data_IF_040850135357
#
_entry.id   IF_040850135357
#
_cell.length_a   1.000
_cell.length_b   1.000
_cell.length_c   1.000
_cell.angle_alpha   90.00
_cell.angle_beta   90.00
_cell.angle_gamma   90.00
#
_symmetry.space_group_name_H-M   'P 1'
#
loop_
_entity.id
_entity.type
_entity.pdbx_description
1 polymer ?
#
# COMPACT_ATOMS: atom_id res chain seq x y z
N UNK A 1 26.35 20.95 -4.93
CA UNK A 1 25.60 22.39 -5.28
C UNK A 1 24.21 22.11 -5.60
N UNK A 2 23.62 22.32 -4.22
CA UNK A 2 21.96 22.03 -4.41
C UNK A 2 21.16 23.75 -4.79
N UNK A 3 20.51 23.92 -5.66
CA UNK A 3 20.30 24.91 -6.40
C UNK A 3 19.24 25.47 -5.70
N UNK A 4 19.01 26.70 -6.31
CA UNK A 4 17.80 27.51 -5.48
C UNK A 4 16.79 26.70 -5.00
N UNK A 5 16.31 26.42 -3.84
CA UNK A 5 14.64 25.48 -3.29
C UNK A 5 14.19 26.54 -3.23
N UNK A 6 13.95 28.21 -3.95
CA UNK A 6 12.90 28.33 -3.97
C UNK A 6 12.65 29.57 -5.10
N UNK A 7 11.79 29.16 -6.00
CA UNK A 7 11.25 30.25 -6.88
C UNK A 7 10.65 30.62 -6.82
N UNK A 8 9.92 31.47 -6.25
CA UNK A 8 9.48 32.89 -6.21
C UNK A 8 10.21 34.23 -6.70
N UNK A 9 10.42 34.32 -7.88
CA UNK A 9 11.46 35.38 -8.42
C UNK A 9 9.83 36.65 -8.76
N UNK A 10 9.48 37.73 -7.46
CA UNK A 10 9.26 38.53 -7.48
C UNK A 10 10.06 39.80 -7.15
N UNK A 11 10.24 40.61 -7.80
CA UNK A 11 10.76 42.01 -8.10
C UNK A 11 10.53 42.79 -7.59
N UNK A 12 10.59 43.53 -6.51
CA UNK A 12 9.83 45.01 -5.70
C UNK A 12 10.49 45.47 -4.33
N UNK A 13 10.31 46.29 -3.88
CA UNK A 13 9.88 46.69 -2.65
C UNK A 13 9.12 46.02 -1.78
N UNK A 14 9.07 46.03 -0.28
CA UNK A 14 7.88 45.58 0.61
C UNK A 14 6.48 46.54 0.35
N UNK A 15 6.63 47.60 0.60
CA UNK A 15 5.95 49.09 0.24
C UNK A 15 5.34 49.39 -0.92
N UNK A 16 6.37 48.58 -2.21
CA UNK A 16 5.17 48.86 -3.63
C UNK A 16 5.07 47.84 -3.52
N UNK A 17 4.93 46.44 -3.13
CA UNK A 17 4.11 45.14 -3.57
C UNK A 17 3.26 45.29 -2.37
N UNK A 18 3.31 45.24 -1.09
CA UNK A 18 1.90 45.84 -0.38
C UNK A 18 0.71 46.91 -0.93
N UNK A 19 1.40 47.79 -1.42
CA UNK A 19 0.80 48.74 -2.00
C UNK A 19 0.00 48.54 -3.25
N UNK A 20 0.29 47.86 -4.28
CA UNK A 20 0.21 47.28 -5.24
C UNK A 20 -0.83 46.01 -5.16
N UNK A 21 -0.56 44.87 -4.21
CA UNK A 21 -1.70 44.33 -3.34
C UNK A 21 -2.42 44.43 -3.20
N UNK A 22 -2.72 45.48 -2.10
CA UNK A 22 -4.05 46.05 -1.59
C UNK A 22 -4.90 46.75 -2.21
N UNK A 23 -4.00 47.57 -3.25
CA UNK A 23 -4.84 48.44 -4.42
C UNK A 23 -5.90 46.88 -5.18
N UNK A 24 -5.13 45.78 -5.71
CA UNK A 24 -5.40 44.76 -6.50
C UNK A 24 -6.77 43.87 -5.51
N UNK A 25 -6.70 44.11 -4.00
CA UNK A 25 -7.47 43.36 -3.36
C UNK A 25 -8.87 44.52 -3.37
N UNK A 26 -8.67 45.51 -3.11
CA UNK A 26 -9.85 46.53 -3.07
C UNK A 26 -10.24 46.27 -4.52
N UNK A 27 -9.96 46.88 -5.44
CA UNK A 27 -10.58 46.79 -7.07
C UNK A 27 -11.53 45.51 -6.47
N UNK A 28 -11.06 44.20 -6.38
CA UNK A 28 -11.50 42.56 -6.44
C UNK A 28 -13.23 43.29 -5.87
N UNK A 29 -12.70 43.50 -4.24
CA UNK A 29 -13.70 43.87 -3.33
C UNK A 29 -15.18 44.74 -3.87
N UNK A 30 -14.76 45.82 -4.39
CA UNK A 30 -15.48 47.00 -5.03
C UNK A 30 -15.99 46.13 -6.56
N UNK A 31 -15.53 45.10 -6.67
CA UNK A 31 -16.52 44.74 -8.05
C UNK A 31 -17.52 43.39 -7.39
N UNK A 32 -17.10 43.18 -6.00
CA UNK A 32 -18.33 42.21 -5.21
C UNK A 32 -19.45 43.18 -4.63
N UNK A 33 -19.84 44.11 -4.65
CA UNK A 33 -20.65 45.08 -4.20
C UNK A 33 -20.24 45.53 -2.52
N UNK A 34 -18.58 45.34 -2.63
CA UNK A 34 -18.39 46.13 -0.87
C UNK A 34 -17.58 47.48 -1.01
N UNK A 35 -18.45 48.61 -1.71
CA UNK A 35 -17.83 49.84 -1.27
C UNK A 35 -17.36 50.53 -0.60
N UNK A 36 -17.44 50.00 0.60
CA UNK A 36 -16.48 49.93 2.05
C UNK A 36 -15.47 49.94 2.00
N UNK A 37 -14.88 48.99 1.38
CA UNK A 37 -13.34 48.54 1.48
C UNK A 37 -12.26 49.33 1.00
N UNK A 38 -11.40 49.90 1.93
CA UNK A 38 -10.14 50.96 2.16
C UNK A 38 -8.74 50.06 2.66
N UNK A 39 -8.60 48.77 2.41
CA UNK A 39 -7.68 47.97 2.50
C UNK A 39 -6.19 48.91 2.21
N UNK A 40 -6.61 49.71 1.27
CA UNK A 40 -5.29 50.37 0.85
C UNK A 40 -4.55 51.52 1.84
N UNK A 41 -5.72 52.05 2.39
CA UNK A 41 -5.65 53.62 3.27
C UNK A 41 -5.39 53.10 4.68
N UNK A 42 -5.64 51.83 5.35
CA UNK A 42 -5.67 51.25 5.96
C UNK A 42 -3.96 50.46 5.63
N UNK A 43 -3.49 49.83 4.94
CA UNK A 43 -2.61 49.15 5.02
C UNK A 43 -1.35 50.58 4.80
N UNK A 44 -1.73 51.87 3.80
CA UNK A 44 -0.61 52.73 4.03
C UNK A 44 -0.70 53.45 5.46
N UNK A 45 -1.27 53.47 5.95
CA UNK A 45 -1.43 54.40 7.26
C UNK A 45 -0.70 53.09 8.48
N UNK A 46 -0.65 52.12 8.35
CA UNK A 46 -0.12 51.06 9.04
C UNK A 46 1.53 50.51 8.98
N UNK A 47 2.03 50.89 7.40
CA UNK A 47 3.11 51.13 6.82
C UNK A 47 3.78 52.21 7.18
N UNK A 48 3.24 53.73 7.52
CA UNK A 48 3.77 54.63 8.17
C UNK A 48 4.30 54.81 9.84
N UNK A 49 3.08 53.67 10.43
CA UNK A 49 3.81 53.05 11.49
C UNK A 49 5.27 52.44 11.88
N UNK A 50 5.48 51.47 10.79
CA UNK A 50 6.51 51.07 10.35
C UNK A 50 6.02 49.63 11.12
N UNK A 51 4.63 48.87 10.90
CA UNK A 51 3.83 48.02 11.57
C UNK A 51 3.77 46.50 10.85
N UNK A 52 4.92 46.23 10.17
CA UNK A 52 4.83 44.83 9.45
C UNK A 52 3.82 43.99 9.12
N UNK A 53 3.71 43.18 10.80
CA UNK A 53 3.04 41.89 10.91
C UNK A 53 1.36 42.51 11.13
N UNK A 54 0.90 43.86 11.59
CA UNK A 54 -0.55 44.87 11.46
C UNK A 54 -1.22 44.74 9.88
N UNK A 55 -0.07 45.31 8.80
CA UNK A 55 -0.63 45.72 6.90
C UNK A 55 -0.93 43.88 6.51
N UNK A 56 0.25 42.86 6.78
CA UNK A 56 0.05 41.23 6.66
C UNK A 56 -1.25 40.88 7.31
N UNK A 57 -1.72 40.72 8.55
CA UNK A 57 -3.14 40.79 9.17
C UNK A 57 -3.98 41.02 8.37
N UNK A 58 -4.27 42.51 8.06
CA UNK A 58 -5.23 43.05 7.00
C UNK A 58 -5.19 42.48 5.52
N UNK A 59 -3.72 42.51 4.92
CA UNK A 59 -4.05 41.63 3.74
C UNK A 59 -4.64 40.52 3.79
N UNK A 60 -3.72 39.68 4.57
CA UNK A 60 -4.43 38.11 4.74
C UNK A 60 -5.65 37.45 4.98
N UNK A 61 -6.67 38.47 5.59
CA UNK A 61 -7.93 38.95 5.89
C UNK A 61 -8.74 39.24 4.52
N UNK A 62 -7.91 40.23 3.94
CA UNK A 62 -8.34 40.67 2.51
C UNK A 62 -8.58 39.83 1.32
N UNK A 63 -7.23 38.38 1.31
CA UNK A 63 -7.42 38.16 0.76
C UNK A 63 -8.31 37.00 0.53
N UNK A 64 -9.13 36.41 1.26
CA UNK A 64 -10.54 35.96 1.34
C UNK A 64 -11.23 36.45 -0.28
N UNK A 65 -11.05 37.67 -0.75
CA UNK A 65 -11.79 38.32 -1.63
C UNK A 65 -11.12 37.73 -2.91
N UNK A 66 -9.75 36.89 -3.12
CA UNK A 66 -9.20 36.43 -4.30
C UNK A 66 -9.90 35.06 -4.60
N UNK A 67 -10.75 34.45 -3.99
CA UNK A 67 -11.45 33.45 -3.83
C UNK A 67 -12.50 33.20 -5.06
N UNK A 68 -12.31 34.68 -5.54
CA UNK A 68 -13.74 35.36 -6.82
C UNK A 68 -13.05 35.97 -7.96
N UNK A 69 -11.15 35.54 -7.70
CA UNK A 69 -10.78 36.65 -8.50
C UNK A 69 -10.72 35.78 -9.93
N UNK A 70 -9.74 36.22 -10.99
CA UNK A 70 -9.98 35.61 -12.55
C UNK A 70 -8.79 34.21 -12.39
N UNK A 71 -8.98 32.92 -12.97
CA UNK A 71 -8.25 31.81 -12.77
C UNK A 71 -6.66 32.32 -13.07
N UNK A 72 -6.33 33.07 -14.11
CA UNK A 72 -5.53 33.86 -14.48
C UNK A 72 -4.42 34.83 -13.96
N UNK A 73 -5.24 35.10 -13.15
CA UNK A 73 -4.76 36.03 -11.79
C UNK A 73 -4.65 35.32 -10.60
N UNK A 74 -5.36 34.28 -10.18
CA UNK A 74 -5.35 33.47 -8.95
C UNK A 74 -3.91 33.16 -8.22
N UNK A 75 -3.20 32.30 -8.92
CA UNK A 75 -1.65 31.62 -8.92
C UNK A 75 -0.67 33.04 -8.51
N UNK A 76 -1.06 33.98 -9.18
CA UNK A 76 -0.09 35.07 -9.30
C UNK A 76 -0.36 35.73 -8.40
N UNK A 77 -1.46 36.03 -7.73
CA UNK A 77 -2.11 37.03 -6.18
C UNK A 77 -1.49 36.02 -5.05
N UNK A 78 -1.81 34.89 -5.72
CA UNK A 78 -1.49 34.31 -3.83
C UNK A 78 0.01 33.92 -3.83
N UNK A 79 0.61 34.01 -4.73
CA UNK A 79 2.57 34.05 -4.79
C UNK A 79 2.77 34.76 -4.45
N UNK A 80 2.18 36.17 -4.92
CA UNK A 80 2.57 37.64 -4.05
C UNK A 80 2.55 37.69 -2.41
N UNK A 81 1.07 37.04 -2.34
CA UNK A 81 1.01 37.24 -1.01
C UNK A 81 1.64 36.09 -0.05
N UNK A 82 2.36 34.97 -0.44
CA UNK A 82 3.31 34.17 -0.02
C UNK A 82 4.93 34.84 -0.06
N UNK A 83 5.16 35.48 -0.84
CA UNK A 83 6.54 36.04 -0.82
C UNK A 83 6.17 37.24 0.32
N UNK A 84 5.27 37.68 0.13
CA UNK A 84 5.26 39.31 1.31
C UNK A 84 5.19 38.48 2.95
N UNK A 85 4.64 37.55 2.92
CA UNK A 85 4.54 36.81 4.42
C UNK A 85 5.85 36.21 4.37
N UNK A 86 6.54 35.64 3.27
CA UNK A 86 7.59 35.24 3.62
C UNK A 86 9.59 36.06 4.41
N UNK A 87 8.68 37.48 4.02
CA UNK A 87 9.82 38.70 4.31
C UNK A 87 9.09 38.56 5.85
N UNK A 88 8.16 38.21 6.53
CA UNK A 88 8.18 38.51 8.01
C UNK A 88 8.81 37.40 8.43
N UNK A 89 9.07 37.50 10.23
CA UNK A 89 9.83 36.33 10.90
C UNK A 89 8.83 35.78 11.81
N UNK A 90 7.42 36.46 11.16
CA UNK A 90 6.09 35.70 12.07
C UNK A 90 5.31 34.91 11.20
N UNK A 91 5.92 34.64 9.68
CA UNK A 91 4.86 33.65 9.16
C UNK A 91 3.85 32.62 9.81
N UNK A 92 4.24 32.03 10.64
CA UNK A 92 3.67 30.93 10.92
C UNK A 92 2.19 31.42 11.68
N UNK A 93 2.22 32.83 11.77
CA UNK A 93 0.88 33.47 12.10
C UNK A 93 0.14 33.51 10.98
N UNK A 94 0.71 33.75 9.90
CA UNK A 94 -0.49 33.73 8.99
C UNK A 94 -0.78 32.53 8.17
N UNK A 95 0.18 31.58 8.09
CA UNK A 95 0.13 30.56 7.30
C UNK A 95 -1.68 29.87 7.22
N UNK A 96 -2.19 29.29 8.63
CA UNK A 96 -3.35 28.74 9.30
C UNK A 96 -4.81 29.32 8.85
N UNK A 97 -4.32 31.39 8.31
CA UNK A 97 -5.56 31.71 7.62
C UNK A 97 -5.46 31.71 6.59
N UNK A 98 -4.19 31.97 5.49
CA UNK A 98 -4.14 31.69 4.31
C UNK A 98 -4.92 30.06 3.70
N UNK A 99 -4.51 28.88 4.44
CA UNK A 99 -4.93 27.51 4.31
C UNK A 99 -6.16 27.55 4.75
N UNK A 100 -7.04 28.44 5.58
CA UNK A 100 -8.41 28.24 5.80
C UNK A 100 -9.19 28.59 4.46
N UNK A 101 -8.72 29.89 3.98
CA UNK A 101 -9.44 30.33 2.75
C UNK A 101 -8.76 29.63 1.53
N UNK A 102 -7.52 29.24 1.14
CA UNK A 102 -7.64 28.17 0.50
C UNK A 102 -8.54 26.71 0.09
N UNK A 103 -8.75 26.62 1.44
CA UNK A 103 -9.71 25.33 1.67
C UNK A 103 -11.63 25.57 1.58
N UNK A 104 -11.87 26.82 1.56
CA UNK A 104 -12.82 27.23 0.91
C UNK A 104 -13.32 27.06 -0.58
N UNK A 105 -14.31 26.68 -1.35
CA UNK A 105 -14.20 26.66 -2.41
C UNK A 105 -14.33 28.07 -3.49
N UNK A 106 -13.37 28.15 -4.46
CA UNK A 106 -12.99 28.86 -5.27
C UNK A 106 -14.37 29.16 -5.97
N UNK A 107 -14.96 30.44 -5.87
CA UNK A 107 -16.41 30.95 -6.52
C UNK A 107 -16.41 31.18 -8.06
N UNK A 108 -15.06 31.56 -8.12
CA UNK A 108 -15.05 31.97 -9.83
C UNK A 108 -14.79 30.89 -10.95
N UNK A 109 -14.39 29.94 -10.29
CA UNK A 109 -13.78 28.56 -11.37
C UNK A 109 -14.37 27.49 -10.60
N UNK A 110 -15.18 26.81 -10.58
CA UNK A 110 -15.94 25.44 -10.36
C UNK A 110 -15.08 24.60 -10.55
N UNK A 111 -14.88 24.10 -11.59
CA UNK A 111 -14.15 23.32 -12.47
C UNK A 111 -12.52 23.42 -12.18
N UNK A 112 -11.92 23.98 -12.30
CA UNK A 112 -10.04 24.27 -12.32
C UNK A 112 -9.76 24.15 -11.06
N UNK A 113 -10.94 25.37 -9.96
CA UNK A 113 -10.43 26.32 -8.76
C UNK A 113 -9.70 25.21 -7.78
N UNK A 114 -10.35 24.18 -7.22
CA UNK A 114 -9.44 22.79 -6.46
C UNK A 114 -8.11 22.93 -6.97
N UNK A 115 -7.86 22.26 -8.55
CA UNK A 115 -6.37 22.09 -8.87
C UNK A 115 -5.29 23.38 -8.53
N UNK A 116 -6.16 24.76 -8.91
CA UNK A 116 -5.77 26.05 -8.61
C UNK A 116 -5.23 25.72 -7.31
N UNK A 117 -5.93 26.06 -6.36
CA UNK A 117 -5.28 25.57 -4.50
C UNK A 117 -4.54 25.13 -4.16
N UNK A 118 -4.46 23.84 -4.85
CA UNK A 118 -3.59 22.42 -4.55
C UNK A 118 -2.15 23.03 -5.15
N UNK A 119 -2.40 23.51 -6.30
CA UNK A 119 -0.82 24.35 -6.66
C UNK A 119 -0.42 25.24 -5.78
N UNK A 120 -0.78 25.90 -5.57
CA UNK A 120 -0.87 27.36 -4.43
C UNK A 120 -0.13 26.23 -3.05
N UNK A 121 -1.09 25.37 -2.10
CA UNK A 121 -0.87 24.65 -1.39
C UNK A 121 0.21 23.82 -1.28
N UNK A 122 0.87 23.30 -2.59
CA UNK A 122 1.94 22.49 -2.68
C UNK A 122 2.77 23.10 -2.68
N UNK A 123 3.07 24.78 -3.52
CA UNK A 123 3.74 25.91 -3.25
C UNK A 123 4.58 26.08 -2.02
N UNK A 124 3.16 26.33 -1.02
CA UNK A 124 3.48 27.05 0.10
C UNK A 124 4.63 25.83 0.73
N UNK A 125 3.76 24.06 1.24
CA UNK A 125 4.69 23.30 1.61
C UNK A 125 6.20 22.84 0.81
N UNK A 126 6.48 23.47 0.01
CA UNK A 126 7.47 23.54 -1.19
C UNK A 126 8.82 24.69 -0.10
N UNK A 127 7.55 25.62 -0.08
CA UNK A 127 9.28 26.78 -0.08
C UNK A 127 8.71 26.77 1.68
N UNK A 128 8.29 26.09 2.52
CA UNK A 128 8.40 26.04 3.78
C UNK A 128 9.71 25.21 4.17
N UNK A 129 10.70 25.32 5.37
CA UNK A 129 11.57 24.39 5.60
C UNK A 129 11.29 23.07 6.13
N UNK A 130 11.63 22.19 5.68
CA UNK A 130 11.89 20.58 5.80
C UNK A 130 11.40 19.96 7.20
N UNK A 131 11.98 20.91 8.39
CA UNK A 131 11.96 20.20 10.01
C UNK A 131 10.70 21.28 10.15
N UNK A 132 9.88 22.15 9.60
CA UNK A 132 9.01 22.72 9.64
C UNK A 132 7.75 22.36 9.88
N UNK A 133 7.01 22.22 11.47
CA UNK A 133 5.75 21.52 12.18
C UNK A 133 4.69 22.44 11.24
N UNK A 134 5.00 23.58 10.70
CA UNK A 134 3.96 24.05 9.90
C UNK A 134 3.27 23.52 8.48
N UNK A 135 4.35 22.53 8.21
CA UNK A 135 4.04 21.47 6.80
C UNK A 135 3.21 20.75 7.12
N UNK A 136 2.92 19.82 8.52
CA UNK A 136 1.99 19.36 8.95
C UNK A 136 0.39 20.19 8.71
N UNK A 137 -0.07 21.25 9.06
CA UNK A 137 -1.03 22.13 9.22
C UNK A 137 -1.28 22.06 7.84
N UNK A 138 -0.17 22.97 6.62
CA UNK A 138 -0.49 23.06 5.37
C UNK A 138 -0.89 21.26 4.56
N UNK A 139 -0.46 20.23 5.09
CA UNK A 139 -0.89 19.40 4.36
C UNK A 139 -1.84 18.73 4.96
N UNK A 140 -2.68 18.87 6.34
CA UNK A 140 -4.03 18.97 6.13
C UNK A 140 -4.71 20.04 5.77
N UNK A 141 -4.21 20.82 5.39
CA UNK A 141 -5.47 21.77 4.58
C UNK A 141 -5.23 21.45 3.24
N UNK A 142 -4.24 20.56 2.46
CA UNK A 142 -4.32 20.00 1.48
C UNK A 142 -4.93 18.47 0.68
N UNK A 143 -5.38 18.05 2.05
CA UNK A 143 -6.34 17.05 2.12
C UNK A 143 -7.73 17.28 2.41
N UNK A 144 -8.31 18.78 3.15
CA UNK A 144 -9.36 18.92 3.10
C UNK A 144 -9.71 19.62 1.78
N UNK A 145 -8.92 20.16 1.01
CA UNK A 145 -9.40 20.45 -0.52
C UNK A 145 -9.36 19.24 -1.13
N UNK A 146 -8.17 18.07 -1.15
CA UNK A 146 -9.04 16.48 -1.87
C UNK A 146 -9.99 16.40 -1.75
N UNK A 147 -10.52 15.86 -0.03
CA UNK A 147 -11.36 15.61 0.23
C UNK A 147 -13.00 16.22 -0.44
N UNK A 148 -12.86 17.54 -0.71
CA UNK A 148 -13.72 18.29 -1.26
C UNK A 148 -13.81 17.93 -2.75
N UNK A 149 -13.10 17.49 -3.35
CA UNK A 149 -12.69 17.40 -5.00
C UNK A 149 -12.65 16.10 -5.40
N UNK A 150 -12.47 14.95 -4.30
CA UNK A 150 -12.01 14.04 -4.44
C UNK A 150 -11.25 13.43 -5.54
N UNK A 151 -9.95 14.41 -5.75
CA UNK A 151 -9.01 14.33 -6.40
C UNK A 151 -8.03 13.76 -6.01
N UNK A 152 -8.06 12.34 -5.85
CA UNK A 152 -6.81 11.66 -4.99
C UNK A 152 -5.59 11.40 -5.86
N UNK A 153 -5.66 11.23 -6.82
CA UNK A 153 -5.03 10.63 -7.83
C UNK A 153 -3.34 11.36 -7.50
N UNK A 154 -3.93 12.81 -7.51
CA UNK A 154 -2.49 14.37 -6.37
C UNK A 154 -1.07 13.90 -5.75
N UNK A 155 -2.19 12.68 -4.58
CA UNK A 155 -1.74 12.46 -3.34
C UNK A 155 -0.80 11.22 -3.33
N UNK A 156 -1.57 10.57 -4.21
CA UNK A 156 -0.65 8.95 -4.27
C UNK A 156 0.61 9.21 -4.07
N UNK A 157 1.23 10.45 -4.81
CA UNK A 157 2.79 9.60 -4.93
C UNK A 157 3.41 10.25 -3.72
N UNK A 158 2.68 11.70 -3.17
CA UNK A 158 3.05 11.75 -1.82
C UNK A 158 3.07 11.41 -0.99
N UNK A 159 2.08 10.28 -0.22
CA UNK A 159 1.84 9.21 0.18
C UNK A 159 3.23 8.56 0.39
N UNK A 160 3.57 8.13 -0.13
CA UNK A 160 5.11 7.59 -0.18
C UNK A 160 5.93 8.10 0.59
N UNK A 161 5.72 9.15 0.86
CA UNK A 161 6.75 10.48 1.42
C UNK A 161 6.45 10.51 3.08
N UNK A 162 5.08 10.49 3.18
CA UNK A 162 4.51 10.79 4.64
C UNK A 162 5.32 9.73 6.00
N UNK A 163 5.76 9.12 5.55
CA UNK A 163 6.09 8.13 6.69
C UNK A 163 7.44 8.99 6.92
N UNK A 164 8.26 9.38 6.12
CA UNK A 164 9.63 10.19 6.23
C UNK A 164 9.16 11.63 7.14
N UNK A 165 7.99 12.13 6.44
CA UNK A 165 7.56 13.61 6.71
C UNK A 165 7.04 13.75 8.15
N UNK A 166 6.34 12.26 8.73
CA UNK A 166 6.26 12.12 10.09
C UNK A 166 7.65 11.84 11.18
N UNK A 167 8.00 10.97 10.34
CA UNK A 167 10.00 10.75 11.31
C UNK A 167 10.53 12.50 11.70
N UNK A 168 10.63 13.65 10.68
CA UNK A 168 11.12 14.32 10.42
C UNK A 168 10.38 15.10 11.38
N UNK A 169 9.22 15.57 11.21
CA UNK A 169 8.44 16.33 12.62
C UNK A 169 8.35 16.15 13.71
N UNK A 170 8.82 15.01 14.13
CA UNK A 170 8.95 14.48 15.65
C UNK A 170 7.11 14.76 15.96
N UNK A 171 6.31 14.33 14.82
CA UNK A 171 4.80 14.24 15.35
C UNK A 171 4.55 13.26 16.90
N UNK A 172 3.64 14.12 17.84
CA UNK A 172 3.46 13.11 18.63
C UNK A 172 2.30 11.85 18.19
N UNK A 173 1.68 10.98 18.48
CA UNK A 173 0.74 9.75 18.00
C UNK A 173 -0.51 10.36 17.79
N UNK A 174 -1.19 11.23 18.67
CA UNK A 174 -1.99 11.62 18.49
C UNK A 174 -2.59 12.74 16.92
N UNK A 175 -1.87 13.60 16.51
CA UNK A 175 -1.28 14.14 15.23
C UNK A 175 -1.05 13.39 13.68
N UNK A 176 0.13 12.04 14.18
CA UNK A 176 -0.10 11.24 12.99
C UNK A 176 -1.57 10.40 13.16
N UNK A 177 -2.39 9.80 14.39
CA UNK A 177 -3.82 10.01 14.28
C UNK A 177 -4.72 10.71 13.17
N UNK A 178 -4.38 11.44 13.68
CA UNK A 178 -5.59 13.02 12.84
C UNK A 178 -5.15 12.99 11.36
N UNK A 179 -3.73 12.78 10.89
CA UNK A 179 -3.30 13.03 9.73
C UNK A 179 -3.70 11.41 9.06
N UNK A 180 -3.84 10.32 9.46
CA UNK A 180 -4.06 9.03 9.04
C UNK A 180 -5.62 8.64 8.50
N UNK A 181 -6.25 9.11 9.50
CA UNK A 181 -7.57 10.20 9.25
C UNK A 181 -8.02 10.47 8.39
N UNK A 182 -7.50 11.58 8.26
CA UNK A 182 -7.90 12.52 7.47
C UNK A 182 -7.53 12.06 5.82
N UNK A 183 -6.48 11.40 5.96
CA UNK A 183 -5.98 10.70 4.24
C UNK A 183 -7.23 9.63 4.31
N UNK A 184 -7.37 8.62 5.34
CA UNK A 184 -8.06 7.77 5.20
C UNK A 184 -9.72 8.04 4.29
N UNK A 185 -10.45 9.44 5.00
CA UNK A 185 -11.27 9.52 4.68
C UNK A 185 -11.39 10.57 3.42
N UNK A 186 -10.22 10.94 2.79
CA UNK A 186 -9.96 11.71 1.57
C UNK A 186 -10.09 10.94 0.19
N UNK A 187 -9.44 9.03 0.57
CA UNK A 187 -9.83 8.38 0.06
C UNK A 187 -10.43 7.74 -0.14
N UNK A 188 -11.55 7.00 1.08
CA UNK A 188 -13.11 7.01 0.84
C UNK A 188 -13.92 8.11 -0.06
N UNK A 189 -13.38 9.12 0.23
CA UNK A 189 -14.50 9.86 -0.99
C UNK A 189 -14.23 9.93 -1.97
N UNK A 190 -12.77 9.40 -2.53
CA UNK A 190 -12.47 9.14 -3.99
C UNK A 190 -12.92 7.89 -4.65
N UNK A 191 -13.58 6.79 -3.40
CA UNK A 191 -14.18 5.34 -4.06
C UNK A 191 -12.83 4.48 -3.64
N UNK A 192 -10.92 4.67 -3.46
CA UNK A 192 -10.50 4.17 -2.98
C UNK A 192 -10.19 3.51 -2.04
N UNK A 193 -11.29 2.40 -1.88
CA UNK A 193 -11.54 2.11 -0.41
C UNK A 193 -10.35 1.22 0.09
N UNK A 194 -9.18 -0.03 -0.55
CA UNK A 194 -8.22 -0.31 -0.37
C UNK A 194 -7.19 0.42 0.61
N UNK A 195 -6.52 2.03 -0.25
CA UNK A 195 -6.09 3.01 -0.19
C UNK A 195 -6.72 3.38 1.57
N UNK A 196 -8.18 3.41 1.61
CA UNK A 196 -9.03 3.91 2.56
C UNK A 196 -8.56 3.21 4.14
N UNK A 197 -9.09 2.06 3.77
CA UNK A 197 -8.69 0.70 4.65
C UNK A 197 -7.20 0.97 5.41
N UNK A 198 -5.86 0.48 4.40
CA UNK A 198 -5.05 0.65 5.11
C UNK A 198 -4.36 1.71 5.69
N UNK A 199 -4.72 3.11 5.85
CA UNK A 199 -4.69 3.92 6.41
C UNK A 199 -5.61 4.36 7.50
N UNK A 200 -6.69 3.31 7.31
CA UNK A 200 -7.44 3.45 8.80
C UNK A 200 -6.71 2.20 9.56
N UNK A 201 -6.20 1.49 8.99
CA UNK A 201 -5.18 0.58 10.39
C UNK A 201 -3.96 0.92 10.76
N UNK A 202 -3.34 1.94 9.78
CA UNK A 202 -2.13 2.96 10.37
C UNK A 202 -2.81 3.51 11.27
N UNK A 203 -4.17 4.20 11.04
CA UNK A 203 -4.53 5.43 12.43
C UNK A 203 -4.47 4.29 13.79
N UNK A 204 -5.53 2.87 13.40
CA UNK A 204 -5.29 2.08 14.52
C UNK A 204 -4.24 1.21 15.08
N UNK A 205 -3.30 1.78 14.83
CA UNK A 205 -2.02 1.17 14.96
C UNK A 205 -1.54 2.24 16.36
N UNK A 206 -1.97 3.40 16.14
CA UNK A 206 -1.21 4.97 16.52
C UNK A 206 -1.84 4.93 18.19
N UNK A 207 -2.61 4.04 18.47
CA UNK A 207 -3.32 3.85 19.59
C UNK A 207 -2.45 3.59 20.60
N UNK A 208 -1.51 4.04 21.63
CA UNK A 208 -0.97 3.78 23.12
C UNK A 208 -1.96 2.77 23.72
N UNK A 209 -1.39 1.55 24.18
CA UNK A 209 -2.21 0.27 24.92
C UNK A 209 -3.58 1.21 25.59
N UNK A 210 -3.15 1.99 26.63
CA UNK A 210 -4.04 2.88 27.54
C UNK A 210 -5.48 2.90 26.87
N UNK A 211 -5.13 3.55 25.82
CA UNK A 211 -6.36 4.37 25.09
C UNK A 211 -7.13 3.54 24.16
N UNK A 212 -7.35 2.04 24.32
CA UNK A 212 -7.29 1.44 23.07
C UNK A 212 -8.51 0.58 23.33
N UNK A 213 -9.17 1.28 24.73
CA UNK A 213 -10.77 0.99 24.98
C UNK A 213 -11.39 2.39 24.70
N UNK A 214 -10.87 3.04 24.41
CA UNK A 214 -11.47 4.57 24.41
C UNK A 214 -12.74 4.64 23.46
N UNK A 215 -13.81 5.56 23.71
CA UNK A 215 -14.52 5.67 22.73
C UNK A 215 -14.49 5.56 21.11
N UNK A 216 -13.39 6.45 20.63
CA UNK A 216 -13.11 7.02 19.64
C UNK A 216 -12.30 5.91 19.17
N UNK A 217 -11.37 5.30 19.84
CA UNK A 217 -11.06 3.85 19.70
C UNK A 217 -11.66 2.68 18.52
N UNK A 218 -13.15 2.33 19.99
CA UNK A 218 -14.30 1.68 19.54
C UNK A 218 -15.19 1.96 17.96
N UNK A 219 -14.96 3.58 18.11
CA UNK A 219 -16.07 4.00 16.93
C UNK A 219 -15.12 3.71 15.46
N UNK A 220 -13.51 3.69 15.43
CA UNK A 220 -12.34 3.25 14.67
C UNK A 220 -12.55 2.31 13.92
N UNK A 221 -12.35 1.26 15.26
CA UNK A 221 -12.44 -0.16 14.98
C UNK A 221 -13.79 -0.47 14.47
N UNK A 222 -14.84 -0.14 15.29
CA UNK A 222 -16.11 -0.56 14.22
C UNK A 222 -15.82 -0.42 12.83
N UNK A 223 -15.79 0.77 12.30
CA UNK A 223 -15.51 1.33 11.37
C UNK A 223 -14.44 0.70 10.45
N UNK A 224 -13.43 0.30 10.59
CA UNK A 224 -12.54 -0.65 10.43
C UNK A 224 -12.83 -2.20 10.03
N UNK A 225 -13.59 -2.54 10.92
CA UNK A 225 -14.33 -4.02 10.58
C UNK A 225 -15.45 -3.96 9.70
N UNK A 226 -16.30 -3.17 10.25
CA UNK A 226 -17.27 -2.89 8.89
C UNK A 226 -16.80 -2.91 7.57
N UNK A 227 -15.60 -1.93 7.30
CA UNK A 227 -15.17 -1.40 5.75
C UNK A 227 -14.40 -3.47 5.41
N UNK A 228 -13.41 -3.77 6.53
CA UNK A 228 -13.41 -5.03 5.97
C UNK A 228 -14.32 -6.25 5.46
N UNK A 229 -15.56 -5.94 6.43
CA UNK A 229 -16.46 -7.29 6.30
C UNK A 229 -17.31 -6.85 4.70
N UNK A 230 -17.47 -5.49 4.31
CA UNK A 230 -18.00 -5.24 3.13
C UNK A 230 -16.80 -5.49 1.68
N UNK A 231 -15.99 -5.29 2.19
CA UNK A 231 -15.08 -5.48 0.94
C UNK A 231 -14.94 -6.13 0.39
N UNK A 232 -14.74 -6.21 -1.26
CA UNK A 232 -15.15 -7.66 -1.79
C UNK A 232 -14.42 -8.80 -1.83
N UNK A 233 -13.05 -7.94 -1.68
CA UNK A 233 -11.20 -8.39 -1.89
C UNK A 233 -10.91 -8.53 -0.74
N UNK A 234 -11.34 -7.93 0.31
CA UNK A 234 -10.83 -8.42 1.42
C UNK A 234 -11.06 -9.51 1.89
N UNK A 235 -10.34 -10.76 2.32
CA UNK A 235 -10.70 -12.00 3.02
C UNK A 235 -9.59 -12.53 4.08
N UNK A 236 -8.98 -11.33 4.35
CA UNK A 236 -7.58 -11.49 5.35
C UNK A 236 -7.56 -11.17 6.11
N UNK A 237 -8.06 -11.58 7.66
CA UNK A 237 -8.69 -10.90 8.92
C UNK A 237 -7.85 -10.87 9.70
N UNK A 238 -6.48 -11.11 9.47
CA UNK A 238 -5.12 -11.10 10.62
C UNK A 238 -4.39 -9.88 10.95
N UNK A 239 -4.83 -8.84 10.32
CA UNK A 239 -4.35 -7.67 9.93
C UNK A 239 -5.51 -6.63 10.98
N UNK A 240 -6.32 -7.57 11.14
CA UNK A 240 -7.58 -6.72 12.36
C UNK A 240 -7.35 -7.44 13.69
N UNK A 241 -7.44 -8.98 13.81
CA UNK A 241 -6.69 -9.31 14.80
C UNK A 241 -6.01 -9.29 15.88
N UNK A 242 -4.73 -8.47 14.96
CA UNK A 242 -3.29 -8.28 15.32
C UNK A 242 -3.69 -6.95 16.20
N UNK A 243 -4.53 -5.84 16.24
CA UNK A 243 -4.94 -4.70 16.80
C UNK A 243 -5.54 -4.96 17.80
N UNK A 244 -4.54 -4.62 18.97
CA UNK A 244 -5.60 -4.48 20.02
C UNK A 244 -6.60 -3.70 20.39
N UNK A 245 -6.94 -2.73 19.83
CA UNK A 245 -8.00 -1.84 19.53
C UNK A 245 -9.08 -2.82 19.02
N UNK A 246 -9.55 -3.97 18.38
CA UNK A 246 -10.02 -4.52 17.78
C UNK A 246 -10.03 -6.26 19.15
N UNK A 247 -9.43 -6.31 19.78
CA UNK A 247 -9.14 -7.48 21.33
C UNK A 247 -10.11 -6.78 21.80
N UNK A 248 -9.80 -5.14 22.21
CA UNK A 248 -10.72 -4.51 23.15
C UNK A 248 -12.76 -4.77 22.70
N UNK A 249 -13.16 -4.71 21.79
CA UNK A 249 -13.90 -4.72 21.38
C UNK A 249 -14.87 -6.28 21.93
N UNK A 250 -14.37 -7.10 22.08
CA UNK A 250 -14.57 -8.35 22.64
C UNK A 250 -15.54 -7.97 24.32
N UNK A 251 -14.86 -6.87 24.90
CA UNK A 251 -15.98 -6.37 25.82
C UNK A 251 -17.09 -5.20 25.60
N UNK A 252 -16.89 -4.49 25.23
CA UNK A 252 -17.65 -3.51 24.86
C UNK A 252 -18.63 -3.55 23.81
N UNK A 253 -18.43 -4.47 22.63
CA UNK A 253 -19.35 -4.65 21.20
C UNK A 253 -18.93 -6.13 21.17
N UNK A 254 -19.97 -7.41 22.17
CA UNK A 254 -19.45 -8.83 21.94
C UNK A 254 -19.98 -9.01 20.52
N UNK A 255 -21.30 -8.52 20.37
CA UNK A 255 -22.10 -8.93 18.49
C UNK A 255 -20.84 -9.20 17.77
N UNK A 256 -19.96 -7.85 17.49
CA UNK A 256 -19.54 -7.35 16.62
C UNK A 256 -17.72 -8.43 16.29
N UNK A 257 -17.85 -8.93 17.69
CA UNK A 257 -16.16 -9.25 17.57
C UNK A 257 -16.30 -10.71 17.52
N UNK A 258 -17.80 -11.57 18.29
CA UNK A 258 -17.86 -12.79 17.58
C UNK A 258 -17.92 -13.58 15.69
N UNK A 259 -18.41 -11.67 15.38
CA UNK A 259 -18.75 -11.95 13.72
C UNK A 259 -17.61 -11.50 12.81
N UNK A 260 -16.34 -11.58 13.82
CA UNK A 260 -15.06 -11.63 13.54
C UNK A 260 -15.03 -13.03 13.39
N UNK A 261 -14.72 -13.28 14.74
CA UNK A 261 -14.58 -14.87 15.19
C UNK A 261 -15.01 -15.76 14.02
N UNK A 262 -16.07 -15.70 13.29
CA UNK A 262 -16.96 -16.59 12.47
C UNK A 262 -16.25 -16.47 10.87
N UNK A 263 -16.14 -14.99 10.98
CA UNK A 263 -15.19 -15.28 9.49
C UNK A 263 -13.50 -15.74 9.32
N UNK A 264 -13.39 -15.59 10.54
CA UNK A 264 -11.35 -15.71 10.62
C UNK A 264 -11.19 -17.35 10.85
N UNK A 265 -12.69 -17.81 11.58
CA UNK A 265 -11.92 -19.89 12.00
C UNK A 265 -13.32 -20.47 11.30
N UNK A 266 -14.62 -19.71 11.27
CA UNK A 266 -15.85 -20.85 11.25
C UNK A 266 -16.26 -21.06 9.55
N UNK A 267 -17.23 -21.97 9.87
CA UNK A 267 -18.19 -22.52 8.40
C UNK A 267 -19.34 -21.76 8.60
N UNK A 268 -19.90 -22.36 7.28
CA UNK A 268 -21.46 -21.06 6.97
C UNK A 268 -22.19 -21.41 8.04
N UNK A 269 -21.72 -23.00 8.70
CA UNK A 269 -23.09 -23.50 9.55
C UNK A 269 -23.18 -22.81 10.63
N UNK A 270 -21.90 -22.24 11.11
CA UNK A 270 -22.19 -21.22 12.30
C UNK A 270 -22.42 -19.68 12.40
N UNK A 271 -21.85 -19.10 10.94
CA UNK A 271 -22.88 -17.91 10.80
C UNK A 271 -23.91 -17.97 10.50
N UNK A 272 -25.06 -19.40 10.08
CA UNK A 272 -26.38 -19.30 10.04
C UNK A 272 -27.03 -19.26 11.73
N UNK A 273 -25.96 -19.87 12.31
CA UNK A 273 -26.86 -20.06 14.03
C UNK A 273 -26.66 -18.53 14.04
N UNK A 274 -25.65 -17.81 13.85
CA UNK A 274 -25.30 -16.39 14.78
C UNK A 274 -26.68 -15.57 13.80
N UNK A 275 -27.06 -15.72 12.80
CA UNK A 275 -27.89 -15.35 12.02
C UNK A 275 -29.34 -15.01 12.91
N UNK A 276 -29.89 -16.47 12.93
CA UNK A 276 -30.80 -17.01 14.02
C UNK A 276 -30.85 -16.59 14.98
N UNK A 277 -29.67 -16.39 15.72
CA UNK A 277 -29.45 -16.09 17.29
C UNK A 277 -29.48 -14.49 17.20
N UNK A 278 -29.09 -13.48 16.20
CA UNK A 278 -29.17 -12.23 16.39
C UNK A 278 -30.73 -11.67 15.07
N UNK A 279 -31.57 -12.36 14.73
CA UNK A 279 -32.17 -11.81 13.82
C UNK A 279 -32.37 -10.33 13.88
N UNK A 280 -32.47 -9.83 12.81
CA UNK A 280 -32.37 -8.63 12.17
C UNK A 280 -31.43 -7.48 12.94
N UNK A 281 -30.04 -7.89 13.59
CA UNK A 281 -29.09 -7.01 13.74
C UNK A 281 -28.07 -6.46 12.82
N UNK A 282 -27.95 -7.55 11.52
CA UNK A 282 -27.14 -7.20 10.34
C UNK A 282 -27.66 -5.99 9.56
N UNK A 283 -29.14 -5.73 9.48
CA UNK A 283 -29.73 -4.93 8.75
C UNK A 283 -29.65 -3.77 9.68
N UNK A 284 -29.93 -3.77 11.01
CA UNK A 284 -29.88 -2.49 11.67
C UNK A 284 -28.41 -2.03 11.81
N UNK A 285 -27.35 -2.68 11.69
CA UNK A 285 -25.93 -2.73 11.70
C UNK A 285 -25.73 -1.86 10.59
N UNK A 286 -26.33 -1.64 9.42
CA UNK A 286 -25.70 -1.43 7.72
C UNK A 286 -24.85 -2.21 7.13
N UNK A 287 -25.02 -3.73 7.68
CA UNK A 287 -23.89 -4.26 6.82
C UNK A 287 -24.82 -5.43 5.77
N UNK A 288 -24.09 -5.88 4.33
CA UNK A 288 -25.04 -6.33 3.33
C UNK A 288 -25.05 -7.84 3.45
N UNK A 289 -26.38 -8.36 4.34
CA UNK A 289 -26.44 -10.14 4.57
C UNK A 289 -25.73 -10.99 3.36
N UNK A 290 -26.36 -10.33 2.18
CA UNK A 290 -26.07 -11.11 0.56
C UNK A 290 -24.70 -11.08 1.13
N UNK A 291 -23.57 -10.42 0.38
CA UNK A 291 -22.30 -9.95 0.53
C UNK A 291 -21.59 -10.46 1.56
N UNK A 292 -22.38 -10.49 3.11
CA UNK A 292 -21.21 -11.66 4.24
C UNK A 292 -21.81 -12.96 3.79
N UNK A 293 -22.74 -13.44 3.44
CA UNK A 293 -23.38 -14.34 2.82
C UNK A 293 -22.38 -15.76 1.92
N UNK A 294 -22.14 -14.54 1.06
CA UNK A 294 -21.01 -14.71 -0.12
C UNK A 294 -19.87 -14.94 0.35
N UNK A 295 -19.48 -13.71 1.02
CA UNK A 295 -17.81 -14.09 1.49
C UNK A 295 -17.65 -15.27 2.22
N UNK A 296 -18.56 -15.65 3.18
CA UNK A 296 -18.35 -16.70 4.01
C UNK A 296 -18.07 -18.08 3.06
N UNK A 297 -18.98 -17.86 2.72
CA UNK A 297 -19.21 -19.46 1.28
C UNK A 297 -17.81 -19.47 0.83
N UNK A 298 -17.23 -18.23 0.09
CA UNK A 298 -16.06 -18.39 -0.62
C UNK A 298 -14.89 -18.66 0.84
N UNK A 299 -14.60 -18.34 1.44
CA UNK A 299 -13.96 -18.65 2.69
C UNK A 299 -13.61 -19.69 3.42
N UNK A 300 -15.32 -20.76 3.35
CA UNK A 300 -15.64 -21.82 3.81
C UNK A 300 -14.95 -22.85 2.72
N UNK A 301 -15.39 -22.68 1.51
CA UNK A 301 -14.55 -23.54 0.57
C UNK A 301 -12.68 -23.39 0.59
N UNK A 302 -12.36 -22.04 0.72
CA UNK A 302 -11.04 -22.14 0.80
C UNK A 302 -10.28 -22.96 2.34
N UNK A 303 -11.00 -22.85 3.10
CA UNK A 303 -10.55 -23.45 4.72
C UNK A 303 -11.21 -25.26 4.42
N UNK A 304 -11.82 -25.69 3.45
CA UNK A 304 -11.64 -26.96 3.04
C UNK A 304 -11.09 -27.28 2.03
N UNK A 305 -10.44 -26.38 1.08
CA UNK A 305 -9.60 -26.57 -0.05
C UNK A 305 -8.16 -26.76 0.81
N UNK A 306 -8.00 -25.95 1.79
CA UNK A 306 -6.75 -25.88 2.95
C UNK A 306 -6.80 -27.35 3.83
N UNK A 307 -7.67 -27.91 4.02
CA UNK A 307 -7.48 -29.07 4.84
C UNK A 307 -7.58 -30.20 4.08
N UNK A 308 -8.21 -30.43 3.13
CA UNK A 308 -7.91 -31.44 2.31
C UNK A 308 -6.70 -31.32 1.35
N UNK A 309 -5.64 -30.66 1.90
CA UNK A 309 -4.60 -30.28 0.86
C UNK A 309 -3.56 -31.36 0.55
N UNK A 310 -3.60 -32.71 1.75
CA UNK A 310 -3.08 -33.95 1.19
C UNK A 310 -3.55 -34.62 0.16
N UNK A 311 -4.88 -34.50 -0.24
CA UNK A 311 -5.33 -35.75 -0.93
C UNK A 311 -5.62 -34.59 -2.51
N UNK A 312 -5.32 -33.49 -2.08
CA UNK A 312 -5.39 -32.30 -3.52
C UNK A 312 -6.48 -32.99 -4.58
N UNK A 313 -7.69 -33.14 -3.74
CA UNK A 313 -8.77 -33.52 -4.54
C UNK A 313 -10.09 -33.25 -3.47
N UNK A 314 -11.28 -32.65 -4.07
CA UNK A 314 -12.12 -32.46 -3.30
C UNK A 314 -13.35 -33.07 -4.14
N UNK A 315 -14.28 -33.59 -4.08
CA UNK A 315 -15.84 -34.25 -4.36
C UNK A 315 -16.61 -32.76 -4.41
N UNK A 316 -17.49 -32.79 -5.11
CA UNK A 316 -18.67 -31.84 -5.20
C UNK A 316 -19.39 -32.23 -4.23
N UNK A 317 -19.57 -33.32 -4.26
CA UNK A 317 -21.05 -33.08 -2.48
C UNK A 317 -20.36 -32.83 -1.53
N UNK A 318 -19.06 -32.93 -1.22
CA UNK A 318 -18.13 -32.50 0.30
C UNK A 318 -18.03 -31.03 0.18
N UNK A 319 -18.27 -30.62 -1.19
CA UNK A 319 -18.10 -28.53 -1.07
C UNK A 319 -20.07 -28.01 -1.16
N UNK A 320 -21.08 -29.14 -1.89
CA UNK A 320 -22.06 -28.67 -1.80
C UNK A 320 -22.85 -28.85 -0.22
N UNK A 321 -22.33 -29.90 0.36
CA UNK A 321 -22.53 -30.02 1.85
C UNK A 321 -22.01 -29.08 2.94
N UNK A 322 -21.21 -28.39 2.42
CA UNK A 322 -19.95 -27.71 3.48
C UNK A 322 -20.55 -26.06 2.98
N UNK A 323 -21.33 -25.84 1.67
CA UNK A 323 -21.68 -24.58 1.29
C UNK A 323 -23.27 -24.45 1.75
N UNK A 324 -23.61 -25.27 2.13
CA UNK A 324 -25.22 -25.60 1.52
C UNK A 324 -25.82 -24.99 0.56
N UNK A 325 -25.37 -25.46 -0.76
CA UNK A 325 -25.74 -25.43 -2.34
C UNK A 325 -26.04 -26.41 -2.91
N UNK A 326 -26.61 -26.12 -3.58
CA UNK A 326 -27.77 -26.96 -4.71
C UNK A 326 -25.62 -27.65 -5.34
N UNK A 327 -25.68 -29.17 -6.31
CA UNK A 327 -25.12 -29.70 -6.63
C UNK A 327 -24.75 -28.52 -7.74
N UNK A 328 -25.43 -28.19 -8.67
CA UNK A 328 -25.38 -27.75 -9.80
C UNK A 328 -24.66 -26.38 -9.94
N UNK A 329 -24.91 -25.70 -8.68
CA UNK A 329 -24.50 -24.23 -8.24
C UNK A 329 -22.58 -24.33 -7.86
N UNK A 330 -21.83 -25.45 -7.65
CA UNK A 330 -20.53 -26.17 -7.07
C UNK A 330 -19.81 -25.18 -7.88
N UNK A 331 -20.11 -25.61 -9.09
CA UNK A 331 -18.91 -25.03 -10.10
C UNK A 331 -18.99 -23.61 -10.30
N UNK A 332 -19.59 -22.79 -10.02
CA UNK A 332 -19.66 -21.38 -9.76
C UNK A 332 -19.53 -21.00 -8.68
N UNK A 333 -19.21 -21.02 -7.40
CA UNK A 333 -18.62 -21.32 -6.44
C UNK A 333 -17.51 -21.42 -6.81
N UNK A 334 -16.84 -22.65 -7.24
CA UNK A 334 -15.13 -22.70 -7.23
C UNK A 334 -14.72 -21.95 -8.40
N UNK A 335 -15.34 -21.30 -8.96
CA UNK A 335 -14.73 -20.34 -10.33
C UNK A 335 -14.81 -19.23 -9.18
N UNK A 336 -15.79 -18.39 -8.90
CA UNK A 336 -15.78 -17.75 -7.94
C UNK A 336 -15.03 -17.29 -6.53
N UNK A 337 -14.08 -18.63 -6.50
CA UNK A 337 -13.34 -18.53 -5.49
C UNK A 337 -11.90 -18.79 -5.78
N UNK A 338 -11.51 -19.25 -7.09
CA UNK A 338 -10.23 -19.03 -8.14
C UNK A 338 -10.25 -17.80 -8.34
N UNK A 339 -11.38 -16.77 -8.61
CA UNK A 339 -11.45 -15.51 -9.07
C UNK A 339 -11.07 -14.68 -8.33
N UNK A 340 -11.35 -15.08 -6.73
CA UNK A 340 -10.97 -13.97 -5.79
C UNK A 340 -9.23 -15.02 -5.44
N UNK A 341 -8.79 -15.60 -6.06
CA UNK A 341 -7.62 -15.89 -5.63
C UNK A 341 -7.07 -16.75 -4.95
N UNK A 342 -8.18 -17.17 -3.65
CA UNK A 342 -8.29 -18.03 -2.67
C UNK A 342 -7.87 -19.48 -2.98
N UNK A 343 -7.82 -20.06 -3.73
CA UNK A 343 -7.83 -21.19 -4.36
C UNK A 343 -7.19 -21.32 -5.90
N UNK A 344 -6.25 -21.82 -6.25
CA UNK A 344 -6.26 -22.47 -7.12
C UNK A 344 -6.02 -23.73 -7.72
N UNK A 345 -7.09 -24.27 -8.74
CA UNK A 345 -7.08 -26.13 -9.09
C UNK A 345 -7.51 -25.83 -10.26
N UNK A 346 -8.27 -27.13 -10.56
CA UNK A 346 -8.62 -27.77 -12.07
C UNK A 346 -9.67 -28.42 -11.70
N UNK A 347 -11.17 -28.26 -12.32
CA UNK A 347 -12.03 -28.24 -12.25
C UNK A 347 -12.35 -29.77 -13.03
N UNK A 348 -12.94 -30.64 -12.02
CA UNK A 348 -13.06 -32.42 -13.57
C UNK A 348 -14.53 -32.19 -13.22
N UNK A 349 -15.24 -31.66 -14.25
CA UNK A 349 -16.76 -32.00 -13.92
C UNK A 349 -17.25 -33.36 -14.49
N UNK A 350 -16.75 -33.95 -15.06
CA UNK A 350 -16.69 -35.70 -15.47
C UNK A 350 -16.69 -36.55 -14.12
N UNK A 351 -15.70 -36.11 -13.11
CA UNK A 351 -15.23 -37.10 -12.25
C UNK A 351 -16.01 -36.22 -11.07
N UNK A 352 -16.81 -35.51 -11.26
CA UNK A 352 -17.39 -34.38 -9.97
C UNK A 352 -16.31 -34.05 -8.80
N UNK A 353 -15.07 -33.95 -9.24
CA UNK A 353 -14.02 -33.14 -8.19
C UNK A 353 -13.38 -31.96 -8.73
N UNK A 354 -13.12 -31.68 -8.03
CA UNK A 354 -12.27 -30.02 -7.71
C UNK A 354 -10.66 -30.44 -7.24
N UNK A 355 -10.06 -30.58 -8.26
CA UNK A 355 -8.31 -30.61 -8.05
C UNK A 355 -7.84 -29.76 -7.30
N UNK A 356 -7.55 -29.71 -6.75
CA UNK A 356 -6.30 -28.72 -5.82
C UNK A 356 -5.03 -28.37 -6.20
N UNK A 357 -4.65 -27.12 -6.50
CA UNK A 357 -2.56 -27.11 -6.71
C UNK A 357 -2.69 -26.04 -5.61
N UNK A 358 -3.07 -24.94 -5.50
CA UNK A 358 -2.68 -24.54 -4.41
C UNK A 358 -3.98 -23.66 -3.45
N UNK A 359 -4.10 -23.03 -1.75
CA UNK A 359 -4.47 -23.22 -1.25
C UNK A 359 -4.77 -21.99 0.01
N UNK A 360 -5.16 -20.83 -0.02
CA UNK A 360 -4.62 -19.79 0.88
C UNK A 360 -5.13 -20.34 2.26
N UNK A 361 -4.44 -20.40 3.09
CA UNK A 361 -5.12 -20.27 4.84
C UNK A 361 -5.29 -19.39 5.21
N UNK A 362 -6.59 -19.19 5.69
CA UNK A 362 -7.36 -18.04 6.37
C UNK A 362 -6.42 -17.64 7.53
N UNK A 363 -6.27 -18.54 8.59
CA UNK A 363 -5.27 -18.48 9.97
C UNK A 363 -4.50 -19.08 9.87
N UNK A 364 -2.75 -18.41 9.79
CA UNK A 364 -1.93 -19.03 9.83
C UNK A 364 -1.02 -18.95 10.96
N UNK A 365 -0.86 -20.00 11.78
CA UNK A 365 -0.55 -20.48 13.10
C UNK A 365 0.77 -21.07 13.37
N UNK A 366 0.99 -21.47 14.78
CA UNK A 366 2.32 -22.48 14.36
C UNK A 366 2.02 -23.54 14.03
N UNK A 367 0.98 -23.86 14.27
CA UNK A 367 0.45 -25.76 13.66
C UNK A 367 0.82 -25.51 11.80
N UNK A 368 0.45 -24.89 11.46
CA UNK A 368 1.19 -24.61 9.94
C UNK A 368 2.36 -24.10 9.61
N UNK A 369 2.86 -23.25 10.25
CA UNK A 369 4.61 -23.24 10.46
C UNK A 369 5.47 -24.70 10.80
N UNK A 370 5.02 -25.56 11.60
CA UNK A 370 5.53 -26.49 11.93
C UNK A 370 5.31 -28.02 11.00
N UNK A 371 3.91 -27.34 10.60
CA UNK A 371 4.34 -28.31 8.72
C UNK A 371 4.82 -27.93 7.70
N UNK A 372 5.34 -26.78 7.50
CA UNK A 372 6.40 -26.09 6.89
C UNK A 372 7.42 -26.12 7.09
N UNK A 373 7.70 -26.18 8.17
CA UNK A 373 9.41 -26.68 8.83
C UNK A 373 9.78 -28.57 8.49
N UNK A 374 8.62 -29.00 8.78
CA UNK A 374 8.50 -30.79 7.81
C UNK A 374 8.67 -30.91 6.95
N UNK A 375 8.20 -30.05 6.10
CA UNK A 375 8.30 -29.93 4.82
C UNK A 375 9.55 -29.94 3.97
N UNK A 376 10.11 -28.40 4.92
CA UNK A 376 11.52 -28.40 4.34
C UNK A 376 12.80 -28.95 4.69
N UNK A 377 12.33 -29.69 5.83
CA UNK A 377 12.88 -30.57 6.68
C UNK A 377 13.31 -32.42 5.23
N UNK A 378 12.03 -32.19 4.97
CA UNK A 378 12.11 -33.38 4.21
C UNK A 378 12.91 -33.17 2.90
N UNK A 379 12.62 -32.12 2.02
CA UNK A 379 13.15 -31.21 1.08
C UNK A 379 15.02 -31.12 1.26
N UNK A 380 14.95 -30.61 2.39
CA UNK A 380 16.70 -30.66 2.54
C UNK A 380 17.08 -32.19 2.31
N UNK A 381 16.44 -33.22 2.97
CA UNK A 381 17.02 -34.56 3.19
C UNK A 381 16.70 -35.09 1.99
N UNK A 382 15.81 -35.16 0.74
CA UNK A 382 15.89 -35.29 -0.32
C UNK A 382 16.94 -34.96 -1.55
N UNK A 383 17.13 -33.52 -1.13
CA UNK A 383 18.29 -32.60 -1.53
C UNK A 383 19.58 -33.41 -1.55
N UNK A 384 20.17 -33.51 -0.24
CA UNK A 384 21.06 -34.10 0.48
C UNK A 384 21.11 -35.63 -0.34
N UNK A 385 20.28 -36.21 -0.40
CA UNK A 385 20.38 -37.73 -0.77
C UNK A 385 20.34 -37.89 -2.46
N UNK A 386 19.76 -36.83 -3.31
CA UNK A 386 20.37 -36.35 -4.57
C UNK A 386 21.89 -36.24 -4.96
N UNK A 387 22.44 -34.94 -3.82
CA UNK A 387 23.57 -34.83 -3.77
C UNK A 387 24.52 -35.87 -3.85
N UNK A 388 24.36 -36.56 -2.91
CA UNK A 388 25.24 -38.52 -2.75
C UNK A 388 25.22 -39.02 -3.45
N UNK A 389 23.93 -39.13 -4.42
CA UNK A 389 23.78 -39.86 -5.65
C UNK A 389 25.00 -39.39 -6.71
N UNK A 390 24.49 -38.20 -6.71
CA UNK A 390 25.47 -37.49 -7.78
C UNK A 390 27.49 -37.64 -7.36
N UNK A 391 27.47 -37.59 -6.27
CA UNK A 391 28.67 -37.39 -6.02
C UNK A 391 29.45 -38.83 -6.08
N UNK A 392 28.43 -40.12 -5.66
CA UNK A 392 29.03 -41.60 -5.88
C UNK A 392 28.83 -41.84 -7.28
N UNK A 393 28.18 -41.39 -7.96
CA UNK A 393 28.22 -42.04 -9.39
C UNK A 393 29.50 -41.19 -10.04
N UNK A 394 29.67 -39.50 -9.70
CA UNK A 394 30.87 -39.21 -10.34
C UNK A 394 31.93 -39.49 -9.94
N UNK A 395 31.96 -40.36 -8.93
CA UNK A 395 33.34 -41.40 -7.96
C UNK A 395 33.06 -42.22 -8.62
N UNK A 396 32.18 -43.32 -9.33
CA UNK A 396 31.60 -44.51 -10.32
C UNK A 396 32.55 -44.23 -11.39
N UNK A 397 32.10 -43.22 -12.18
CA UNK A 397 32.93 -42.48 -13.36
C UNK A 397 33.87 -42.64 -13.45
N UNK A 398 34.81 -41.52 -12.42
CA UNK A 398 35.87 -41.77 -12.51
C UNK A 398 36.93 -43.02 -12.14
N UNK A 399 36.05 -43.96 -10.90
CA UNK A 399 37.04 -45.24 -10.90
C UNK A 399 36.57 -46.39 -12.51
N UNK A 400 35.72 -45.96 -12.97
CA UNK A 400 35.50 -46.30 -14.19
C UNK A 400 36.32 -45.82 -15.33
N UNK A 401 36.97 -44.64 -15.66
CA UNK A 401 38.36 -43.99 -16.23
C UNK A 401 38.71 -44.46 -16.59
N UNK A 402 39.32 -44.55 -15.19
CA UNK A 402 40.77 -45.41 -14.58
C UNK A 402 40.61 -46.56 -14.50
N UNK A 403 40.07 -47.52 -15.04
CA UNK A 403 39.87 -48.93 -15.00
C UNK A 403 39.85 -48.75 -16.49
N UNK A 404 39.39 -48.14 -17.60
CA UNK A 404 39.56 -47.78 -18.87
C UNK A 404 40.48 -47.34 -19.40
N UNK A 405 41.27 -46.85 -18.45
CA UNK A 405 42.69 -45.87 -18.87
C UNK A 405 43.66 -47.44 -18.45
N UNK A 406 43.75 -47.81 -17.20
CA UNK A 406 44.77 -49.02 -17.34
C UNK A 406 44.77 -50.31 -17.60
N UNK A 407 43.13 -50.64 -18.24
CA UNK A 407 43.20 -51.58 -19.25
C UNK A 407 44.09 -51.09 -20.52
N UNK A 408 43.65 -49.99 -21.10
CA UNK A 408 44.43 -49.35 -22.32
C UNK A 408 45.90 -49.17 -22.21
N UNK A 409 46.42 -48.81 -20.99
CA UNK A 409 47.86 -48.86 -20.90
C UNK A 409 48.36 -50.77 -20.72
N UNK A 410 47.53 -51.71 -19.48
CA UNK A 410 48.38 -52.96 -19.65
C UNK A 410 48.02 -53.44 -21.23
N UNK A 411 46.71 -53.15 -22.50
CA UNK A 411 46.61 -53.29 -23.40
C UNK A 411 47.65 -53.21 -24.31
N UNK A 412 48.26 -51.49 -24.16
CA UNK A 412 49.51 -51.03 -25.11
C UNK A 412 50.79 -51.38 -24.59
N UNK A 413 51.11 -52.33 -23.36
CA UNK A 413 52.39 -52.75 -22.74
C UNK A 413 52.75 -54.23 -23.08
N UNK A 414 51.31 -54.91 -23.26
CA UNK A 414 51.17 -56.23 -24.21
C UNK A 414 52.12 -56.23 -25.78
N UNK A 415 51.25 -54.84 -26.12
CA UNK A 415 51.23 -54.95 -27.38
C UNK A 415 53.22 -54.68 -27.90
N UNK A 416 53.31 -53.70 -26.75
CA UNK A 416 54.63 -53.48 -27.02
C UNK A 416 55.91 -54.69 -26.64
N UNK A 417 55.11 -55.30 -25.59
CA UNK A 417 55.83 -56.29 -24.99
C UNK A 417 56.17 -57.88 -26.42
N UNK A 418 55.25 -57.44 -27.26
CA UNK A 418 54.74 -58.97 -28.57
C UNK A 418 55.65 -57.97 -29.44
N UNK A 419 55.55 -56.91 -29.71
CA UNK A 419 56.60 -56.05 -30.97
C UNK A 419 58.27 -56.40 -30.30
N UNK A 420 58.85 -56.40 -29.29
CA UNK A 420 60.12 -56.38 -28.47
C UNK A 420 60.61 -58.27 -29.27
N UNK A 421 59.38 -59.49 -29.17
CA UNK A 421 59.71 -60.33 -28.95
C UNK A 421 59.89 -60.88 -30.76
N UNK A 422 59.90 -60.36 -31.37
CA UNK A 422 60.03 -60.39 -32.88
C UNK A 422 61.14 -60.39 -34.11
N UNK A 423 62.46 -59.47 -33.24
CA UNK A 423 63.37 -59.14 -33.32
C UNK A 423 65.03 -59.70 -32.70
N UNK A 424 64.92 -60.98 -32.92
CA UNK A 424 66.52 -61.18 -32.77
C UNK A 424 66.45 -62.95 -33.48
N UNK A 425 66.40 -62.69 -34.98
CA UNK A 425 67.57 -63.76 -35.68
C UNK A 425 68.36 -63.05 -37.08
N UNK A 426 69.35 -63.09 -36.43
CA UNK A 426 70.44 -61.82 -37.80
C UNK A 426 70.50 -62.49 -38.74
N UNK A 427 69.69 -63.13 -39.82
CA UNK A 427 70.92 -63.15 -40.96
C UNK A 427 71.51 -62.18 -41.57
N UNK A 428 72.89 -62.39 -41.97
CA UNK A 428 73.87 -61.22 -42.57
C UNK A 428 73.16 -60.48 -43.53
N UNK A 429 73.85 -59.29 -43.83
CA UNK A 429 73.21 -58.33 -44.77
C UNK A 429 73.87 -58.45 -46.34
N UNK A 430 73.23 -58.44 -47.49
CA UNK A 430 73.55 -58.56 -48.84
C UNK A 430 73.00 -56.67 -48.83
N UNK A 431 73.89 -56.18 -49.34
CA UNK A 431 73.88 -54.73 -50.02
C UNK A 431 73.72 -54.91 -51.21
N UNK A 432 72.54 -53.80 -51.66
CA UNK A 432 73.32 -52.65 -52.52
C UNK A 432 72.19 -51.45 -51.75
N UNK A 433 72.98 -51.08 -51.72
CA UNK A 433 73.37 -49.19 -52.51
C UNK A 433 72.06 -48.03 -52.67
N UNK A 434 72.30 -46.72 -52.68
CA UNK A 434 71.52 -45.29 -51.80
C UNK A 434 70.45 -45.79 -53.27
N UNK A 435 69.51 -44.46 -53.38
CA UNK A 435 69.18 -43.33 -53.84
C UNK A 435 67.45 -42.73 -53.49
N UNK A 436 68.24 -41.97 -53.09
CA UNK A 436 67.17 -40.79 -52.65
C UNK A 436 65.89 -40.25 -53.36
N UNK A 437 64.72 -40.08 -52.39
CA UNK A 437 64.10 -38.44 -52.70
C UNK A 437 62.54 -38.71 -52.51
N UNK A 438 62.59 -37.48 -51.75
CA UNK A 438 61.04 -36.89 -51.38
C UNK A 438 59.89 -37.62 -50.62
#
# INVERSE_FOLDING_TARGET
MPGPMNTLLIEGSFEELTDEFAQYIDTLKKSQGDESSNVQQEAADLLKGNKKDEVLKKLVVGAQALNQAPEKEFIAAYNLLIHLVNQSPNVSMFLPKICQNLSTPVTSSPANGSGLALSILSTIFNILPADSEVRYHVLLAILRVIRATTNFEYLRPQLKQLDSWLATWEVEEEEQRKLYLAVSDSAAAAGEDEQAYTYLLRALRTFPSEEVSSPEAQELSLRALKSALTHPSHFDFQDLTDLDSIQALRNSEPVYFQLLEIFNSDVVDDFNDFKDEHDGWIETSGLDSAALNRKIRLLTLASIAASSGQQRSLPYEKIAKALQVPSEDVEMWVIDVIRAGLVEGKLSQLNQTFLIHRSTYRVFGENQWREVASRLDMWRNSLVGVLEIIQQEKQRFIQEKEEEANRADQKAEQAARFKGRGGQQQQKPRAPVDEDAD
#
